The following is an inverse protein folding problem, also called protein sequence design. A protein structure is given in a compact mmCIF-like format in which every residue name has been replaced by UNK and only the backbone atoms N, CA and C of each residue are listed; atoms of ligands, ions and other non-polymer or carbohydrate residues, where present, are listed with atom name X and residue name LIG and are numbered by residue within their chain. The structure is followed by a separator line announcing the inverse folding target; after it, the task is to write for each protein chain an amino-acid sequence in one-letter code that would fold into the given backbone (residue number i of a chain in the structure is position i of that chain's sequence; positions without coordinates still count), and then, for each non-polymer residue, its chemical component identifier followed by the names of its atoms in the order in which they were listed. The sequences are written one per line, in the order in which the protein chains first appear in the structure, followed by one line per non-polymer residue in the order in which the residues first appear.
data_IF_557448379584
#
_entry.id   IF_557448379584
#
_cell.length_a   1.000
_cell.length_b   1.000
_cell.length_c   1.000
_cell.angle_alpha   90.00
_cell.angle_beta   90.00
_cell.angle_gamma   90.00
#
_symmetry.space_group_name_H-M   'P 1'
#
loop_
_entity.id
_entity.type
_entity.pdbx_description
1 polymer ?
#
# COMPACT_ATOMS: atom_id res chain seq x y z
N UNK A 1 -7.16 -3.61 3.26
CA UNK A 1 -6.27 -4.93 2.51
C UNK A 1 -6.34 -6.44 2.74
N UNK A 2 -5.46 -6.94 1.97
CA UNK A 2 -5.68 -8.44 2.11
C UNK A 2 -4.22 -8.66 3.41
N UNK A 3 -4.65 -9.85 3.84
CA UNK A 3 -3.90 -10.56 4.99
C UNK A 3 -4.50 -12.04 4.64
N UNK A 4 -3.50 -13.04 4.02
CA UNK A 4 -3.59 -13.62 3.57
C UNK A 4 -1.99 -14.42 3.86
N UNK A 5 -2.11 -15.46 4.53
CA UNK A 5 -0.33 -16.09 4.87
C UNK A 5 -0.25 -17.17 3.53
N UNK A 6 -1.08 -17.57 2.33
CA UNK A 6 -0.34 -17.61 1.48
C UNK A 6 0.09 -16.36 0.23
N UNK A 7 -0.44 -15.63 0.64
CA UNK A 7 -0.02 -14.19 -0.46
C UNK A 7 1.14 -13.64 0.49
N UNK A 8 2.57 -13.61 -0.22
CA UNK A 8 3.43 -12.86 0.35
C UNK A 8 3.78 -12.70 1.73
N UNK A 9 3.81 -14.18 2.28
CA UNK A 9 3.60 -14.71 3.92
C UNK A 9 2.74 -13.79 4.82
N UNK A 10 1.76 -13.33 4.36
CA UNK A 10 0.74 -12.62 5.34
C UNK A 10 1.24 -10.74 5.51
N UNK A 11 1.95 -10.44 4.54
CA UNK A 11 1.89 -9.33 4.53
C UNK A 11 0.70 -8.33 4.08
N UNK A 12 0.48 -7.24 4.36
CA UNK A 12 -0.96 -6.84 3.92
C UNK A 12 -0.69 -6.37 2.70
N UNK A 13 -1.03 -6.68 1.27
CA UNK A 13 -1.13 -6.50 0.32
C UNK A 13 -2.93 -5.78 -0.30
N UNK A 14 -2.34 -5.32 -1.66
CA UNK A 14 -3.50 -4.49 -2.23
C UNK A 14 -4.56 -5.72 -3.01
N UNK A 15 -5.38 -5.81 -2.46
CA UNK A 15 -7.00 -7.15 -2.73
C UNK A 15 -6.80 -7.43 -4.14
N UNK A 16 -6.44 -8.82 -4.33
CA UNK A 16 -6.06 -8.89 -6.15
C UNK A 16 -5.28 -8.70 -6.70
N UNK A 17 -3.71 -8.36 -5.47
CA UNK A 17 -2.73 -7.92 -6.67
C UNK A 17 -1.72 -8.79 -5.25
N UNK A 18 -0.50 -8.49 -5.71
CA UNK A 18 0.55 -8.92 -4.88
C UNK A 18 1.60 -8.12 -4.64
N UNK A 19 0.89 -6.91 -4.23
CA UNK A 19 1.59 -5.42 -4.27
C UNK A 19 1.13 -5.31 -2.44
N UNK A 20 2.58 -5.07 -2.29
CA UNK A 20 3.05 -4.64 -0.30
C UNK A 20 2.05 -3.51 -0.47
N UNK A 21 1.50 -2.85 0.96
CA UNK A 21 0.91 -1.57 1.14
C UNK A 21 2.10 -0.81 1.49
N UNK A 22 3.72 -1.53 1.99
CA UNK A 22 4.33 -0.60 2.03
C UNK A 22 4.91 -0.24 1.17
N UNK A 23 4.63 -1.14 0.04
CA UNK A 23 5.57 -0.78 -1.38
C UNK A 23 5.26 0.82 -1.77
N UNK A 24 3.90 0.93 -1.66
CA UNK A 24 3.34 2.04 -2.25
C UNK A 24 3.61 3.20 -1.40
N UNK A 25 3.86 3.05 -0.19
CA UNK A 25 3.84 3.98 1.03
C UNK A 25 5.99 4.46 1.22
N UNK A 26 6.42 3.56 1.15
CA UNK A 26 7.83 4.37 0.67
C UNK A 26 8.10 5.01 -0.65
N UNK A 27 7.37 4.80 -1.71
CA UNK A 27 7.53 5.42 -2.83
C UNK A 27 7.02 6.83 -2.84
N UNK A 28 5.92 6.83 -2.26
CA UNK A 28 4.87 7.95 -2.15
C UNK A 28 6.23 8.66 -0.57
N UNK A 29 6.36 8.42 0.08
CA UNK A 29 7.46 9.18 0.86
C UNK A 29 8.96 9.65 0.26
N UNK A 30 8.89 8.92 -0.99
CA UNK A 30 10.46 9.03 -1.96
C UNK A 30 9.33 10.25 -2.84
N UNK A 31 8.25 10.87 -2.57
CA UNK A 31 8.13 11.82 -3.32
C UNK A 31 6.73 11.57 -3.91
N UNK A 32 6.83 10.24 -4.96
CA UNK A 32 5.76 9.95 -6.13
C UNK A 32 4.31 9.95 -5.52
N UNK A 33 3.35 10.86 -6.34
CA UNK A 33 2.42 10.94 -6.63
C UNK A 33 0.92 9.89 -6.57
N UNK A 34 -0.11 9.76 -5.66
CA UNK A 34 -0.67 9.08 -5.52
C UNK A 34 -1.31 8.34 -7.35
N UNK A 35 -1.02 9.13 -8.16
CA UNK A 35 -1.78 9.29 -9.57
C UNK A 35 -0.47 8.33 -10.10
N UNK A 36 0.51 8.93 -10.13
CA UNK A 36 1.77 8.27 -10.69
C UNK A 36 1.82 7.09 -9.94
N UNK A 37 1.44 6.28 -8.94
CA UNK A 37 1.79 5.02 -8.93
C UNK A 37 0.55 4.20 -8.99
N UNK A 38 -0.27 4.94 -9.51
CA UNK A 38 -2.06 4.00 -9.83
C UNK A 38 -1.45 3.78 -11.24
N UNK A 39 -0.65 4.52 -12.46
CA UNK A 39 -0.18 4.25 -13.50
C UNK A 39 0.65 3.52 -13.74
N UNK A 40 1.68 3.77 -12.90
CA UNK A 40 2.66 2.76 -12.75
C UNK A 40 2.70 1.46 -12.22
N UNK A 41 1.50 0.63 -11.36
CA UNK A 41 1.33 -0.17 -10.91
C UNK A 41 -0.17 -0.81 -11.68
N UNK A 42 -0.47 -0.12 -12.64
CA UNK A 42 -1.86 -0.60 -13.56
C UNK A 42 -3.10 -0.82 -12.30
N UNK A 43 -3.22 0.12 -11.18
CA UNK A 43 -4.37 -0.01 -10.85
C UNK A 43 -5.36 1.13 -10.19
N UNK A 44 -6.18 0.73 -9.61
CA UNK A 44 -7.38 2.00 -9.35
C UNK A 44 -6.52 3.10 -8.13
N UNK A 45 -6.17 4.42 -8.40
CA UNK A 45 -5.80 5.40 -7.50
C UNK A 45 -7.02 5.23 -6.25
N UNK A 46 -8.02 4.89 -6.33
CA UNK A 46 -8.40 4.64 -4.56
C UNK A 46 -7.89 3.58 -4.11
N UNK A 47 -7.02 2.22 -4.96
CA UNK A 47 -6.39 1.22 -4.07
C UNK A 47 -5.30 1.86 -3.83
N UNK A 48 -4.36 2.50 -4.21
CA UNK A 48 -3.11 3.33 -4.24
C UNK A 48 -3.51 4.04 -2.65
N UNK A 49 -4.55 4.98 -2.69
CA UNK A 49 -5.25 5.52 -1.46
C UNK A 49 -5.35 5.05 -0.64
N UNK A 50 -5.80 3.95 -0.69
CA UNK A 50 -6.56 2.97 0.71
C UNK A 50 -5.38 2.03 0.89
N UNK A 51 -3.93 2.42 0.14
CA UNK A 51 -3.02 1.58 0.99
C UNK A 51 -1.78 2.21 1.42
N UNK A 52 -1.81 3.85 1.00
CA UNK A 52 -1.00 4.89 1.67
C UNK A 52 -1.63 5.26 3.19
N UNK A 53 -3.14 5.23 3.33
CA UNK A 53 -3.59 5.54 4.56
C UNK A 53 -3.87 4.36 5.33
N UNK A 54 -3.77 2.95 4.95
CA UNK A 54 -3.41 2.28 5.84
C UNK A 54 -2.20 1.97 6.69
N UNK A 55 -1.06 2.22 5.53
CA UNK A 55 0.37 2.83 6.53
C UNK A 55 0.53 3.73 7.09
N UNK A 56 -0.30 4.99 7.01
CA UNK A 56 -0.45 5.55 7.76
C UNK A 56 -1.08 5.59 9.45
N UNK A 57 -1.94 4.78 9.12
CA UNK A 57 -2.54 4.26 10.36
C UNK A 57 -1.65 3.32 11.63
N UNK A 58 -0.67 2.51 10.83
CA UNK A 58 0.21 1.58 11.55
C UNK A 58 0.93 2.62 11.92
N UNK A 59 2.22 3.21 11.11
CA UNK A 59 2.92 4.51 11.22
C UNK A 59 2.88 5.60 12.78
N UNK A 60 1.52 5.85 12.88
CA UNK A 60 0.83 6.37 13.60
C UNK A 60 0.88 5.93 15.22
N UNK A 61 0.01 4.67 15.28
CA UNK A 61 0.07 4.05 15.93
C UNK A 61 1.40 3.09 16.74
N UNK A 62 2.28 2.67 16.19
CA UNK A 62 3.62 2.42 16.15
C UNK A 62 4.70 3.49 17.12
N UNK A 63 4.15 4.68 17.26
CA UNK A 63 4.71 6.13 18.20
C UNK A 63 3.80 6.15 19.43
N UNK A 64 3.05 5.66 19.40
CA UNK A 64 2.07 5.76 21.19
C UNK A 64 2.49 4.31 21.96
#
# INVERSE_FOLDING_TARGET
MLLDPHVQFGEPCIKGTRIPTETLWALHQGGDSRGTLAYMYDIPQSKVEAAIDWEKRIAHAAKT
#
